data_IF_857690345580
#
_entry.id   IF_857690345580
#
_cell.length_a   1.000
_cell.length_b   1.000
_cell.length_c   1.000
_cell.angle_alpha   90.00
_cell.angle_beta   90.00
_cell.angle_gamma   90.00
#
_symmetry.space_group_name_H-M   'P 1'
#
loop_
_entity.id
_entity.type
_entity.pdbx_description
1 polymer ?
#
# COMPACT_ATOMS: atom_id res chain seq x y z
N UNK A 1 49.86 2.40 4.75
CA UNK A 1 49.88 1.80 3.32
C UNK A 1 49.42 1.05 2.56
N UNK A 2 48.06 1.24 3.31
CA UNK A 2 46.67 0.95 2.22
C UNK A 2 46.41 1.86 1.52
N UNK A 3 46.14 3.36 1.79
CA UNK A 3 45.41 4.17 1.36
C UNK A 3 45.51 4.70 -0.19
N UNK A 4 47.20 4.68 -0.56
CA UNK A 4 47.19 4.80 -2.27
C UNK A 4 46.22 3.82 -2.93
N UNK A 5 46.36 2.28 -2.50
CA UNK A 5 45.97 1.20 -3.22
C UNK A 5 44.67 1.34 -3.15
N UNK A 6 44.03 1.62 -2.24
CA UNK A 6 41.95 1.65 -2.24
C UNK A 6 42.06 2.98 -3.19
N UNK A 7 42.47 3.98 -3.18
CA UNK A 7 42.32 5.44 -4.07
C UNK A 7 42.50 4.84 -5.76
N UNK A 8 43.86 4.20 -5.23
CA UNK A 8 43.57 3.66 -7.44
C UNK A 8 43.30 2.71 -7.51
N UNK A 9 42.50 1.83 -6.94
CA UNK A 9 41.60 0.99 -6.91
C UNK A 9 40.32 1.60 -7.80
N UNK A 10 39.87 2.66 -6.59
CA UNK A 10 38.38 3.70 -6.64
C UNK A 10 38.92 4.62 -7.98
N UNK A 11 40.09 4.86 -8.55
CA UNK A 11 40.09 5.82 -9.48
C UNK A 11 40.27 5.30 -10.57
N UNK A 12 40.79 3.76 -10.97
CA UNK A 12 41.10 2.94 -11.73
C UNK A 12 39.87 1.98 -12.09
N UNK A 13 39.06 1.75 -11.44
CA UNK A 13 37.95 1.02 -11.47
C UNK A 13 36.91 1.89 -12.22
N UNK A 14 36.86 2.53 -13.32
CA UNK A 14 35.80 2.63 -14.77
C UNK A 14 34.90 1.49 -14.69
N UNK A 15 34.23 1.46 -14.30
CA UNK A 15 32.75 0.57 -14.76
C UNK A 15 32.68 1.18 -16.30
N UNK A 16 33.09 0.35 -16.99
CA UNK A 16 32.78 0.61 -18.52
C UNK A 16 31.68 1.43 -18.97
N UNK A 17 31.99 2.54 -19.82
CA UNK A 17 31.05 3.26 -20.35
C UNK A 17 29.76 2.62 -20.88
N UNK A 18 29.77 1.16 -20.89
CA UNK A 18 28.78 0.15 -21.47
C UNK A 18 28.00 -0.04 -20.58
N UNK A 19 27.78 0.09 -19.25
CA UNK A 19 27.34 -0.18 -17.86
C UNK A 19 25.91 1.06 -17.50
N UNK A 20 25.53 0.89 -18.88
CA UNK A 20 24.62 2.13 -18.68
C UNK A 20 23.47 1.51 -17.43
N UNK A 21 23.86 1.91 -16.06
CA UNK A 21 22.94 1.62 -14.93
C UNK A 21 21.33 1.34 -15.38
N UNK A 22 20.96 0.54 -15.80
CA UNK A 22 19.51 0.03 -16.46
C UNK A 22 19.23 -0.85 -14.99
N UNK A 23 19.13 -0.14 -14.30
CA UNK A 23 17.64 -0.82 -13.01
C UNK A 23 16.79 -0.42 -14.10
N UNK A 24 16.13 -1.02 -14.62
CA UNK A 24 15.35 -1.27 -15.94
C UNK A 24 14.32 0.08 -15.56
N UNK A 25 14.44 1.05 -16.14
CA UNK A 25 13.99 2.54 -15.69
C UNK A 25 12.64 1.96 -15.89
N UNK A 26 12.24 1.59 -17.33
CA UNK A 26 10.91 0.66 -17.83
C UNK A 26 10.27 -0.19 -16.88
N UNK A 27 10.67 -0.80 -16.54
CA UNK A 27 10.25 -1.59 -14.87
C UNK A 27 10.29 -0.97 -13.71
N UNK A 28 10.84 -0.11 -13.03
CA UNK A 28 10.67 1.16 -12.07
C UNK A 28 9.33 1.62 -12.52
N UNK A 29 9.04 2.46 -13.53
CA UNK A 29 8.08 3.15 -13.93
C UNK A 29 6.79 2.16 -13.98
N UNK A 30 6.78 0.79 -14.54
CA UNK A 30 5.54 -0.30 -14.80
C UNK A 30 5.48 -0.59 -13.60
N UNK A 31 6.43 -1.28 -12.46
CA UNK A 31 6.08 -0.75 -10.46
C UNK A 31 5.07 0.33 -10.39
N UNK A 32 5.51 1.49 -10.69
CA UNK A 32 5.50 2.46 -10.14
C UNK A 32 3.82 3.21 -10.66
N UNK A 33 3.36 2.60 -11.90
CA UNK A 33 2.16 2.76 -12.80
C UNK A 33 1.30 1.33 -11.80
N UNK A 34 1.70 0.59 -11.70
CA UNK A 34 0.62 -0.25 -11.02
C UNK A 34 0.85 -0.31 -9.70
N UNK A 35 1.57 0.20 -8.62
CA UNK A 35 1.30 1.06 -7.42
C UNK A 35 0.59 2.08 -7.16
N UNK A 36 0.39 3.08 -8.20
CA UNK A 36 -0.22 3.98 -7.96
C UNK A 36 -1.80 3.88 -8.28
N UNK A 37 -1.86 2.73 -9.63
CA UNK A 37 -3.32 2.08 -9.87
C UNK A 37 -4.39 1.39 -8.77
N UNK A 38 -3.61 0.76 -7.66
CA UNK A 38 -3.47 -0.06 -6.68
C UNK A 38 -4.08 0.55 -5.76
N UNK A 39 -2.90 1.92 -5.74
CA UNK A 39 -3.70 2.51 -4.52
C UNK A 39 -4.84 3.64 -5.28
N UNK A 40 -4.88 3.90 -5.87
CA UNK A 40 -5.94 4.94 -6.68
C UNK A 40 -7.31 3.94 -6.36
N UNK A 41 -7.37 2.65 -6.68
CA UNK A 41 -8.68 1.83 -6.22
C UNK A 41 -8.84 1.29 -5.02
N UNK A 42 -7.41 1.14 -4.25
CA UNK A 42 -8.17 1.01 -2.70
C UNK A 42 -8.77 2.69 -2.03
N UNK A 43 -8.19 3.42 -2.57
CA UNK A 43 -8.88 4.82 -2.46
C UNK A 43 -10.46 5.07 -2.30
N UNK A 44 -11.01 4.07 -2.99
CA UNK A 44 -12.44 4.08 -2.97
C UNK A 44 -13.01 2.94 -2.26
N UNK A 45 -12.02 2.40 -1.29
CA UNK A 45 -12.78 1.17 -0.15
C UNK A 45 -13.61 2.44 0.91
N UNK A 46 -12.87 3.21 1.20
CA UNK A 46 -13.74 4.22 2.19
C UNK A 46 -15.13 4.34 1.80
N UNK A 47 -15.06 4.68 0.35
CA UNK A 47 -16.51 5.36 -0.72
C UNK A 47 -17.59 3.84 -0.38
N UNK A 48 -17.12 2.87 -1.24
CA UNK A 48 -17.57 1.56 -1.28
C UNK A 48 -18.24 0.86 0.48
N UNK A 49 -17.11 1.22 1.58
CA UNK A 49 -17.99 0.73 2.43
C UNK A 49 -19.02 1.45 3.09
N UNK A 50 -18.71 2.94 2.91
CA UNK A 50 -19.53 3.66 3.80
C UNK A 50 -21.16 3.49 2.64
N UNK A 51 -21.00 3.87 1.58
CA UNK A 51 -22.45 3.42 0.47
C UNK A 51 -23.05 1.91 0.76
N UNK A 52 -22.14 0.61 1.12
CA UNK A 52 -22.79 -0.24 1.66
C UNK A 52 -23.22 -0.51 3.20
N UNK A 53 -22.74 0.57 3.47
CA UNK A 53 -23.41 0.78 5.25
C UNK A 53 -24.84 1.67 5.27
N UNK A 54 -24.84 2.59 4.31
CA UNK A 54 -25.61 3.11 4.22
C UNK A 54 -27.19 2.60 3.44
N UNK A 55 -26.60 1.08 2.04
CA UNK A 55 -28.41 -0.20 1.80
C UNK A 55 -27.92 -0.78 3.32
N UNK A 56 -27.12 -0.91 4.37
CA UNK A 56 -27.09 -2.15 5.80
C UNK A 56 -27.00 -3.19 5.54
N UNK A 57 -25.99 -3.12 4.59
CA UNK A 57 -24.77 -4.77 4.39
C UNK A 57 -23.52 -4.65 5.34
N UNK A 58 -23.40 -3.71 5.75
CA UNK A 58 -22.12 -3.07 6.61
C UNK A 58 -21.78 -2.71 7.72
N UNK A 59 -21.46 -3.47 8.86
CA UNK A 59 -22.05 -2.30 9.92
C UNK A 59 -20.71 -2.40 10.45
N UNK A 60 -19.95 -1.22 11.75
CA UNK A 60 -19.05 -0.72 12.09
C UNK A 60 -18.47 -2.37 12.87
N UNK A 61 -19.21 -2.60 13.86
CA UNK A 61 -19.08 -3.83 14.44
C UNK A 61 -18.71 -5.20 13.07
N UNK A 62 -19.25 -5.35 12.24
CA UNK A 62 -18.73 -6.95 11.36
C UNK A 62 -16.88 -6.16 10.92
N UNK A 63 -17.00 -4.44 10.30
CA UNK A 63 -15.76 -4.35 9.76
C UNK A 63 -14.65 -4.99 10.95
N UNK A 64 -15.09 -4.23 12.31
CA UNK A 64 -14.30 -4.43 13.61
C UNK A 64 -13.71 -5.72 13.40
N UNK A 65 -15.00 -6.71 13.66
CA UNK A 65 -14.91 -8.40 13.22
C UNK A 65 -13.36 -8.43 12.46
N UNK A 66 -13.76 -8.59 11.47
CA UNK A 66 -13.07 -8.51 10.12
C UNK A 66 -11.53 -7.97 10.19
N UNK A 67 -10.92 -6.93 11.03
CA UNK A 67 -9.94 -6.32 11.00
C UNK A 67 -8.68 -7.56 10.34
N UNK A 68 -8.48 -8.36 11.34
CA UNK A 68 -7.84 -9.42 11.21
C UNK A 68 -7.81 -10.02 9.85
N UNK A 69 -8.65 -10.26 8.83
CA UNK A 69 -8.52 -10.93 7.49
C UNK A 69 -8.12 -9.43 6.65
N UNK A 70 -8.84 -8.26 6.90
CA UNK A 70 -8.72 -7.12 6.30
C UNK A 70 -7.15 -7.27 6.05
N UNK A 71 -6.36 -6.94 7.02
CA UNK A 71 -4.82 -6.75 7.25
C UNK A 71 -4.12 -7.39 6.32
N UNK A 72 -4.58 -9.25 6.72
CA UNK A 72 -4.02 -10.01 5.53
C UNK A 72 -4.19 -9.82 3.95
N UNK A 73 -5.25 -9.45 3.78
CA UNK A 73 -5.68 -9.15 2.33
C UNK A 73 -4.76 -8.05 2.39
N UNK A 74 -4.51 -6.86 2.83
CA UNK A 74 -4.00 -5.81 2.31
C UNK A 74 -2.34 -6.29 2.39
N UNK A 75 -1.89 -6.93 3.37
CA UNK A 75 -0.19 -7.52 3.25
C UNK A 75 -0.52 -8.47 1.95
N UNK A 76 -1.01 -9.55 1.91
CA UNK A 76 -0.99 -9.99 0.27
C UNK A 76 -0.93 -9.46 -0.41
N UNK A 77 -1.95 -8.86 -0.91
CA UNK A 77 -2.08 -7.67 -2.34
C UNK A 77 -0.67 -6.52 -2.50
N UNK A 78 0.00 -6.59 -0.89
CA UNK A 78 1.26 -5.43 -1.13
C UNK A 78 2.24 -5.89 -1.84
N UNK A 79 2.24 -7.73 -1.24
CA UNK A 79 3.68 -8.77 -1.82
C UNK A 79 3.42 -9.09 -2.75
N UNK A 80 1.99 -9.24 -3.56
CA UNK A 80 2.20 -9.11 -4.85
C UNK A 80 2.04 -7.79 -5.98
N UNK A 81 2.69 -6.66 -5.57
CA UNK A 81 2.49 -5.49 -5.97
C UNK A 81 4.42 -5.49 -5.79
N UNK A 82 4.48 -5.35 -4.87
CA UNK A 82 6.26 -5.04 -4.55
C UNK A 82 7.42 -6.46 -5.00
N UNK A 83 8.15 -6.31 -6.01
CA UNK A 83 8.67 -7.32 -6.43
C UNK A 83 10.05 -7.79 -5.48
N UNK A 84 10.51 -7.08 -4.48
CA UNK A 84 11.42 -7.24 -3.46
C UNK A 84 10.96 -8.10 -2.71
N UNK A 85 9.43 -7.74 -1.98
CA UNK A 85 9.01 -9.01 -1.13
C UNK A 85 9.57 -8.21 0.53
N UNK A 86 10.41 -7.26 0.71
CA UNK A 86 11.31 -6.90 1.92
C UNK A 86 10.49 -6.38 2.78
N UNK A 87 10.16 -6.55 3.89
CA UNK A 87 10.03 -6.26 5.22
C UNK A 87 9.64 -4.49 5.12
N UNK A 88 10.46 -4.10 4.78
CA UNK A 88 10.76 -2.47 4.74
C UNK A 88 9.63 -1.89 3.49
N UNK A 89 10.10 -2.49 2.25
CA UNK A 89 9.29 -2.55 0.97
C UNK A 89 7.37 -2.33 1.13
N UNK A 90 7.74 -3.62 1.94
CA UNK A 90 6.18 -4.11 2.15
C UNK A 90 5.49 -3.07 3.26
N UNK A 91 6.01 -2.77 4.19
CA UNK A 91 5.33 -2.04 5.38
C UNK A 91 5.23 -0.88 4.56
N UNK A 92 5.80 -0.40 3.69
CA UNK A 92 4.98 1.16 3.18
C UNK A 92 4.74 0.98 2.14
N UNK A 93 4.00 -0.17 1.42
CA UNK A 93 3.06 0.15 0.39
C UNK A 93 1.66 -0.66 1.80
N UNK A 94 2.14 -1.29 2.55
CA UNK A 94 0.45 -1.84 3.42
C UNK A 94 0.12 -0.78 4.31
N UNK A 95 1.10 -0.16 5.30
CA UNK A 95 0.36 1.11 5.73
C UNK A 95 -0.03 1.66 5.85
N UNK A 96 -0.20 2.67 4.43
CA UNK A 96 -1.36 3.26 4.01
C UNK A 96 -2.64 2.50 3.35
N UNK A 97 -2.96 1.65 3.02
CA UNK A 97 -3.78 0.62 2.73
C UNK A 97 -4.52 0.43 4.32
N UNK A 98 -4.03 0.26 5.22
CA UNK A 98 -4.21 -0.10 6.66
C UNK A 98 -4.71 1.19 7.48
N UNK A 99 -4.49 2.19 6.93
CA UNK A 99 -5.01 3.79 7.50
C UNK A 99 -6.25 4.13 6.37
N UNK A 100 -5.94 3.61 5.17
CA UNK A 100 -7.61 3.92 4.46
C UNK A 100 -8.36 2.73 4.90
N UNK A 101 -7.87 1.66 5.44
CA UNK A 101 -9.25 0.46 6.09
C UNK A 101 -9.90 1.26 7.42
N UNK A 102 -9.40 1.51 8.39
CA UNK A 102 -9.21 2.27 9.47
C UNK A 102 -9.57 3.86 9.58
N UNK A 103 -9.78 4.28 8.53
CA UNK A 103 -10.58 5.94 7.95
C UNK A 103 -11.81 5.30 7.51
N UNK A 104 -12.15 4.06 6.96
CA UNK A 104 -13.58 3.38 6.12
C UNK A 104 -14.01 3.22 7.46
N UNK A 105 -13.69 2.28 8.47
CA UNK A 105 -14.61 2.20 9.35
C UNK A 105 -15.20 3.89 10.15
N UNK A 106 -14.13 4.47 11.17
CA UNK A 106 -14.22 6.05 11.08
C UNK A 106 -15.57 6.48 10.40
N UNK A 107 -15.26 6.38 9.12
CA UNK A 107 -16.88 7.22 8.26
C UNK A 107 -18.10 6.54 8.45
N UNK A 108 -18.36 4.98 8.78
CA UNK A 108 -19.59 4.56 9.11
C UNK A 108 -20.11 5.41 10.57
N UNK A 109 -20.80 5.67 10.42
CA UNK A 109 -21.73 6.22 11.35
C UNK A 109 -22.48 4.86 12.14
N UNK A 110 -22.87 5.25 13.31
CA UNK A 110 -23.27 3.96 14.37
C UNK A 110 -24.94 4.17 14.00
N UNK A 111 -25.75 3.03 13.23
CA UNK A 111 -26.75 3.06 12.79
C UNK A 111 -28.01 3.06 14.26
N UNK A 112 -27.44 3.48 14.89
CA UNK A 112 -28.38 4.18 16.30
C UNK A 112 -28.58 5.25 16.46
N UNK A 113 -28.53 5.99 15.77
CA UNK A 113 -28.80 7.57 15.81
C UNK A 113 -29.87 8.05 14.55
N UNK A 114 -30.73 7.19 13.56
CA UNK A 114 -31.88 7.04 13.17
C UNK A 114 -32.85 8.10 13.83
N UNK A 115 -33.69 8.49 14.19
CA UNK A 115 -34.94 8.83 14.97
C UNK A 115 -35.84 7.51 14.44
N UNK A 116 -36.49 6.60 15.00
CA UNK A 116 -37.51 6.05 14.33
C UNK A 116 -38.53 6.74 13.99
N UNK A 117 -38.95 7.20 12.50
CA UNK A 117 -40.40 7.70 12.04
C UNK A 117 -40.92 7.62 13.11
N UNK A 118 -41.84 8.76 14.24
CA UNK A 118 -42.55 8.64 14.86
C UNK A 118 -43.98 8.08 14.41
N UNK A 119 -44.09 7.20 14.53
CA UNK A 119 -45.73 6.21 14.08
C UNK A 119 -45.94 5.87 12.72
#
# INVERSE_FOLDING_TARGET
MVYPLTLRFLTTYELSAEIVNQISLNSYIDNFMVLVLCMGLAFELPLVTWLLSLLGLVNKTFLRKYRKHAIIIIVAVAAIITPTGDPFTLSVVSIPLIILYELSILLIKDKDSLPLPND
#
